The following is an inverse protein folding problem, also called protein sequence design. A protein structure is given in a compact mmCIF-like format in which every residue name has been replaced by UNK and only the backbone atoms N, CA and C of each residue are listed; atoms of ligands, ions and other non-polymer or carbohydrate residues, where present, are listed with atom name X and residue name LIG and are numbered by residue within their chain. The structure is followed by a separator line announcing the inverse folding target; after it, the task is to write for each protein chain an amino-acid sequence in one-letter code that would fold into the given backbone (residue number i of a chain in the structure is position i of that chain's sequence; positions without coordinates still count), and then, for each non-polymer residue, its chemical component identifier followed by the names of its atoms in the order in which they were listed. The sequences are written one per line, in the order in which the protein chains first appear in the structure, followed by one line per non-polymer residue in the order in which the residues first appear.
data_IF_453224947356
#
_entry.id   IF_453224947356
#
_cell.length_a   1.000
_cell.length_b   1.000
_cell.length_c   1.000
_cell.angle_alpha   90.00
_cell.angle_beta   90.00
_cell.angle_gamma   90.00
#
_symmetry.space_group_name_H-M   'P 1'
#
loop_
_entity.id
_entity.type
_entity.pdbx_description
1 polymer ?
#
# COMPACT_ATOMS: atom_id res chain seq x y z
N UNK A 1 23.23 1.70 -1.14
CA UNK A 1 21.84 1.71 -0.54
C UNK A 1 21.07 1.14 -2.11
N UNK A 2 20.06 0.07 -2.22
CA UNK A 2 19.39 -0.02 -2.90
C UNK A 2 18.80 1.36 -3.60
N UNK A 3 18.75 1.16 -4.65
CA UNK A 3 17.73 2.72 -5.67
C UNK A 3 16.39 2.34 -5.48
N UNK A 4 15.93 0.57 -5.57
CA UNK A 4 14.07 0.43 -5.20
C UNK A 4 13.99 -0.65 -4.24
N UNK A 5 13.17 -0.50 -3.23
CA UNK A 5 12.56 -0.60 -2.71
C UNK A 5 11.41 -1.13 -2.60
N UNK A 6 10.84 -2.17 -1.67
CA UNK A 6 9.44 -2.78 -1.50
C UNK A 6 8.97 -2.30 -0.50
N UNK A 7 7.57 -1.60 -0.55
CA UNK A 7 6.51 -1.69 0.57
C UNK A 7 5.64 -2.53 0.68
N UNK A 8 4.55 -2.44 1.45
CA UNK A 8 3.26 -3.20 1.76
C UNK A 8 2.39 -2.58 2.40
N UNK A 9 0.79 -2.57 1.86
CA UNK A 9 -0.03 -1.91 2.56
C UNK A 9 -1.41 -2.68 2.48
N UNK A 10 -1.76 -3.18 3.79
CA UNK A 10 -2.88 -3.79 4.01
C UNK A 10 -4.09 -3.01 4.03
N UNK A 11 -5.38 -2.86 3.47
CA UNK A 11 -6.60 -2.35 3.91
C UNK A 11 -7.80 -3.43 3.17
N UNK A 12 -9.01 -2.97 3.50
CA UNK A 12 -9.94 -3.30 2.85
C UNK A 12 -10.78 -2.32 1.98
N UNK A 13 -11.66 -2.89 0.56
CA UNK A 13 -11.74 -2.01 -0.52
C UNK A 13 -13.50 -2.35 -0.22
N UNK A 14 -14.06 -1.48 -0.95
CA UNK A 14 -15.74 -1.98 -0.99
C UNK A 14 -15.22 -3.38 -2.52
N UNK A 15 -16.09 -3.61 -2.27
CA UNK A 15 -16.64 -4.93 -3.86
C UNK A 15 -16.67 -4.26 -4.75
N UNK A 16 -17.27 -2.82 -4.65
CA UNK A 16 -17.50 -1.87 -6.23
C UNK A 16 -15.73 -1.41 -6.47
N UNK A 17 -15.21 -1.12 -5.57
CA UNK A 17 -13.65 -0.66 -5.95
C UNK A 17 -13.31 -2.01 -6.55
N UNK A 18 -13.38 -2.53 -5.96
CA UNK A 18 -12.51 -4.10 -6.17
C UNK A 18 -12.91 -4.67 -7.93
N UNK A 19 -14.05 -4.56 -8.30
CA UNK A 19 -14.05 -4.87 -9.08
C UNK A 19 -13.48 -4.00 -10.16
N UNK A 20 -13.79 -2.35 -10.11
CA UNK A 20 -13.39 -1.73 -10.73
C UNK A 20 -11.54 -1.87 -10.88
N UNK A 21 -11.03 -2.25 -9.82
CA UNK A 21 -9.64 -2.62 -9.95
C UNK A 21 -9.04 -3.87 -11.00
N UNK A 22 -9.95 -4.83 -10.80
CA UNK A 22 -10.01 -6.08 -11.58
C UNK A 22 -9.97 -5.55 -13.19
N UNK A 23 -10.85 -4.46 -13.35
CA UNK A 23 -11.10 -4.33 -14.75
C UNK A 23 -10.42 -2.96 -15.85
N UNK A 24 -9.77 -2.15 -14.67
CA UNK A 24 -8.41 -1.50 -14.71
C UNK A 24 -7.00 -2.08 -14.78
N UNK A 25 -6.94 -3.48 -14.06
CA UNK A 25 -5.27 -3.84 -14.13
C UNK A 25 -4.44 -3.54 -15.49
N UNK A 26 -3.35 -2.84 -14.98
CA UNK A 26 -2.74 -2.28 -16.07
C UNK A 26 -2.19 -0.87 -16.38
N UNK A 27 -3.92 -0.34 -15.16
CA UNK A 27 -3.82 1.02 -15.25
C UNK A 27 -2.98 1.69 -14.17
N UNK A 28 -3.26 2.95 -13.99
CA UNK A 28 -2.78 3.88 -12.72
C UNK A 28 -3.80 3.93 -11.65
N UNK A 29 -3.54 4.31 -10.55
CA UNK A 29 -4.31 4.33 -9.36
C UNK A 29 -3.90 5.74 -8.94
N UNK A 30 -4.41 6.16 -8.56
CA UNK A 30 -4.60 7.49 -7.44
C UNK A 30 -4.81 7.43 -6.28
N UNK A 31 -4.33 7.63 -5.08
CA UNK A 31 -4.57 8.39 -3.69
C UNK A 31 -5.06 9.28 -3.38
N UNK A 32 -6.22 9.84 -3.20
CA UNK A 32 -5.92 11.06 -2.41
C UNK A 32 -5.38 11.87 -1.00
N UNK A 33 -4.66 10.62 -0.15
CA UNK A 33 -4.21 11.06 0.98
C UNK A 33 -2.81 10.44 0.97
N UNK A 34 -2.17 10.86 1.94
CA UNK A 34 -0.47 10.31 2.49
C UNK A 34 -0.71 8.73 2.50
N UNK A 35 0.20 7.84 2.11
CA UNK A 35 0.03 6.25 2.32
C UNK A 35 1.36 5.88 3.80
N UNK A 36 0.39 5.77 4.37
CA UNK A 36 1.30 4.78 5.15
C UNK A 36 1.64 3.11 4.73
N UNK A 37 2.51 2.77 5.06
CA UNK A 37 3.28 1.40 4.41
C UNK A 37 4.33 1.16 5.30
N UNK A 38 4.37 -0.42 5.23
CA UNK A 38 5.42 -0.80 5.90
C UNK A 38 6.14 -1.91 4.65
N UNK A 39 7.54 -1.95 5.67
CA UNK A 39 8.77 -2.67 4.80
C UNK A 39 8.40 -3.93 5.39
N UNK A 40 7.62 -4.65 6.99
CA UNK A 40 6.83 -5.92 6.90
C UNK A 40 5.65 -6.17 6.17
N UNK A 41 5.81 -7.24 5.10
CA UNK A 41 4.95 -7.63 4.39
C UNK A 41 3.79 -8.42 5.75
N UNK A 42 3.97 -8.94 6.56
CA UNK A 42 3.22 -9.51 7.54
C UNK A 42 2.77 -8.57 8.37
N UNK A 43 3.50 -7.40 8.88
CA UNK A 43 2.65 -6.24 10.03
C UNK A 43 1.15 -6.04 8.65
N UNK A 44 1.42 -5.22 7.34
CA UNK A 44 0.40 -5.14 6.49
C UNK A 44 -0.50 -6.06 6.44
N UNK A 45 -0.40 -7.72 6.22
CA UNK A 45 -1.00 -8.71 5.58
C UNK A 45 -2.32 -8.84 6.78
N UNK A 46 -1.46 -9.37 8.40
CA UNK A 46 -1.97 -9.66 9.77
C UNK A 46 -3.28 -8.69 10.07
N UNK A 47 -2.28 -7.41 10.13
CA UNK A 47 -2.78 -6.61 10.86
C UNK A 47 -4.09 -5.62 10.21
N UNK A 48 -3.78 -5.56 9.12
CA UNK A 48 -4.66 -4.29 7.40
C UNK A 48 -5.23 -5.11 6.55
N UNK A 49 -4.90 -6.17 6.02
CA UNK A 49 -5.30 -6.84 4.95
C UNK A 49 -6.10 -8.03 5.35
N UNK A 50 -5.62 -8.77 6.55
CA UNK A 50 -6.82 -10.12 6.91
C UNK A 50 -8.02 -9.43 7.49
N UNK A 51 -7.94 -8.64 8.72
CA UNK A 51 -8.78 -8.34 10.04
C UNK A 51 -10.21 -7.30 8.79
N UNK A 52 -9.81 -6.74 7.46
CA UNK A 52 -10.54 -6.50 6.58
C UNK A 52 -11.66 -7.50 6.01
N UNK A 53 -11.46 -8.40 5.79
CA UNK A 53 -11.87 -9.44 5.56
C UNK A 53 -13.33 -9.90 6.90
N UNK A 54 -13.27 -9.61 7.89
CA UNK A 54 -14.39 -9.28 8.64
C UNK A 54 -15.65 -8.41 8.45
N UNK A 55 -15.56 -7.69 7.43
CA UNK A 55 -16.46 -6.62 7.11
C UNK A 55 -16.93 -7.52 5.66
N UNK A 56 -18.35 -7.67 5.83
CA UNK A 56 -18.89 -9.04 4.87
C UNK A 56 -18.97 -8.51 3.69
N UNK A 57 -18.69 -6.90 3.27
CA UNK A 57 -19.23 -6.22 2.52
C UNK A 57 -17.99 -5.48 1.48
N UNK A 58 -16.57 -6.40 2.15
CA UNK A 58 -15.08 -5.77 1.32
C UNK A 58 -14.28 -6.79 1.41
N UNK A 59 -13.41 -6.55 0.61
CA UNK A 59 -12.05 -7.33 0.13
C UNK A 59 -11.11 -6.77 0.85
N UNK A 60 -10.45 -7.94 1.74
CA UNK A 60 -8.88 -7.39 2.11
C UNK A 60 -8.15 -7.71 0.97
N UNK A 61 -7.44 -6.53 0.77
CA UNK A 61 -6.27 -6.06 -0.31
C UNK A 61 -5.00 -6.17 0.62
N UNK A 62 -3.88 -6.74 0.04
CA UNK A 62 -2.76 -6.41 0.27
C UNK A 62 -1.88 -5.48 -1.12
N UNK A 63 -1.62 -4.19 -1.34
CA UNK A 63 -0.44 -4.00 -2.10
C UNK A 63 0.26 -3.90 -1.63
N UNK A 64 1.24 -4.84 -3.13
CA UNK A 64 2.57 -4.85 -3.06
C UNK A 64 3.06 -3.68 -4.27
N UNK A 65 3.75 -2.70 -3.25
CA UNK A 65 4.68 -1.56 -4.00
C UNK A 65 6.12 -1.42 -3.99
N UNK A 66 6.48 -1.56 -6.01
CA UNK A 66 7.93 -1.46 -5.96
C UNK A 66 8.34 0.15 -5.82
N UNK A 67 9.20 0.87 -4.98
CA UNK A 67 8.77 2.48 -5.18
C UNK A 67 10.63 2.24 -5.78
N UNK A 68 10.49 3.10 -6.95
CA UNK A 68 12.22 3.60 -7.01
C UNK A 68 12.33 4.96 -7.08
N UNK A 69 13.60 5.16 -6.05
CA UNK A 69 14.15 6.44 -5.88
C UNK A 69 14.12 7.26 -6.81
N UNK A 70 14.98 7.21 -7.80
CA UNK A 70 15.25 7.22 -8.79
C UNK A 70 14.03 8.46 -9.94
N UNK A 71 12.86 7.62 -9.46
CA UNK A 71 11.63 8.13 -9.99
C UNK A 71 11.12 9.64 -8.97
N UNK A 72 11.48 8.83 -7.78
CA UNK A 72 10.71 9.92 -6.73
C UNK A 72 11.69 10.77 -6.59
N UNK A 73 13.12 11.60 -6.68
CA UNK A 73 13.77 12.13 -7.10
C UNK A 73 13.32 13.03 -8.03
N UNK A 74 13.08 12.72 -9.43
CA UNK A 74 12.70 12.98 -10.71
C UNK A 74 11.64 13.85 -10.28
N UNK A 75 10.45 13.41 -9.99
CA UNK A 75 9.04 13.69 -9.66
C UNK A 75 8.93 14.65 -8.71
N UNK A 76 10.01 14.92 -7.46
CA UNK A 76 9.62 15.08 -6.80
C UNK A 76 8.62 14.66 -5.72
N UNK A 77 8.45 13.69 -5.59
CA UNK A 77 7.60 12.63 -4.73
C UNK A 77 7.98 12.59 -3.48
N UNK A 78 7.81 13.18 -2.56
CA UNK A 78 8.01 13.15 -0.92
C UNK A 78 7.80 12.06 -0.11
N UNK A 79 8.43 11.02 0.18
CA UNK A 79 8.58 10.34 1.25
C UNK A 79 9.19 10.04 2.49
N UNK A 80 8.51 9.51 3.70
CA UNK A 80 9.84 9.41 5.19
C UNK A 80 9.63 8.28 5.46
N UNK A 81 10.46 7.49 6.00
CA UNK A 81 11.00 6.46 6.84
C UNK A 81 10.63 7.17 8.12
N UNK A 82 9.74 6.28 8.88
CA UNK A 82 8.67 6.66 9.81
C UNK A 82 9.23 5.37 11.49
N UNK A 83 9.67 4.69 11.29
CA UNK A 83 9.54 3.62 11.47
C UNK A 83 10.57 3.42 13.17
N UNK A 84 11.35 3.99 13.30
CA UNK A 84 12.01 5.13 14.48
C UNK A 84 11.28 5.94 15.19
N UNK A 85 10.25 6.10 14.65
CA UNK A 85 9.11 7.13 15.51
C UNK A 85 7.54 6.51 15.98
N UNK A 86 7.48 6.05 14.51
CA UNK A 86 6.01 5.11 14.47
C UNK A 86 5.86 3.89 15.63
N UNK A 87 4.44 4.02 15.70
CA UNK A 87 4.18 2.36 16.96
C UNK A 87 4.47 1.22 16.30
N UNK A 88 4.17 1.86 14.57
CA UNK A 88 4.48 -0.10 13.54
C UNK A 88 5.59 0.22 12.90
N UNK A 89 6.75 -0.91 12.52
CA UNK A 89 7.56 -0.91 12.12
C UNK A 89 7.68 -0.77 10.40
#
# INVERSE_FOLDING_TARGET
MPTKFQVFRGQGLSMQDFEKMKITKGGLMSFNNFLSTSRDREMSFQNFARPATNNPNSVGILFVMNIDKAICMKSSTPFAEVSKVGYYE
#
